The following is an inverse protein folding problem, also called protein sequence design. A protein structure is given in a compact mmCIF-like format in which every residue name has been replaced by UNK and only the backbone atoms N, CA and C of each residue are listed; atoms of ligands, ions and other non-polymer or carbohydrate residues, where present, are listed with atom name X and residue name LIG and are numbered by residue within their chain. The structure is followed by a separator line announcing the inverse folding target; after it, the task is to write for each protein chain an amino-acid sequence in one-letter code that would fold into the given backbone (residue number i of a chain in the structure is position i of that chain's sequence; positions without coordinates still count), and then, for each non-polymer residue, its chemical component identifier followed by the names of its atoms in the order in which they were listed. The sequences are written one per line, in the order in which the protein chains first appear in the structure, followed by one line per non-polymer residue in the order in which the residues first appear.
data_IF_475802645899
#
_entry.id   IF_475802645899
#
_cell.length_a   1.000
_cell.length_b   1.000
_cell.length_c   1.000
_cell.angle_alpha   90.00
_cell.angle_beta   90.00
_cell.angle_gamma   90.00
#
_symmetry.space_group_name_H-M   'P 1'
#
loop_
_entity.id
_entity.type
_entity.pdbx_description
1 polymer ?
#
# COMPACT_ATOMS: atom_id res chain seq x y z
N UNK A 1 -12.01 -14.46 24.29
CA UNK A 1 -11.13 -15.70 23.17
C UNK A 1 -10.76 -14.47 22.26
N UNK A 2 -8.74 -14.90 22.67
CA UNK A 2 -7.92 -14.71 21.85
C UNK A 2 -8.17 -15.01 20.40
N UNK A 3 -8.52 -13.46 19.62
CA UNK A 3 -7.82 -13.94 18.28
C UNK A 3 -6.85 -14.37 18.25
N UNK A 4 -6.46 -15.48 17.29
CA UNK A 4 -5.05 -15.89 16.51
C UNK A 4 -4.59 -15.24 15.99
N UNK A 5 -3.05 -14.49 16.43
CA UNK A 5 -2.24 -13.74 15.39
C UNK A 5 -2.25 -14.00 14.03
N UNK A 6 -2.88 -12.90 13.36
CA UNK A 6 -3.12 -13.48 11.84
C UNK A 6 -1.85 -13.22 11.38
N UNK A 7 -1.27 -14.04 10.52
CA UNK A 7 0.05 -13.65 9.58
C UNK A 7 -0.15 -12.55 8.77
N UNK A 8 1.36 -11.53 8.93
CA UNK A 8 1.30 -10.39 8.01
C UNK A 8 1.67 -10.76 6.43
N UNK A 9 1.27 -10.66 5.51
CA UNK A 9 1.25 -10.45 4.36
C UNK A 9 3.01 -10.11 4.12
N UNK A 10 3.57 -11.04 3.51
CA UNK A 10 4.95 -10.89 3.40
C UNK A 10 5.17 -10.46 1.60
N UNK A 11 6.43 -9.86 1.48
CA UNK A 11 6.82 -9.69 -0.01
C UNK A 11 7.41 -11.73 -0.45
N UNK A 12 7.46 -11.95 -0.04
CA UNK A 12 8.18 -13.52 -0.82
C UNK A 12 6.80 -14.04 -1.21
N UNK A 13 5.67 -14.38 -0.04
CA UNK A 13 3.76 -14.33 0.02
C UNK A 13 3.01 -13.81 -1.50
N UNK A 14 3.68 -12.73 -1.86
CA UNK A 14 3.52 -11.92 -2.47
C UNK A 14 3.74 -12.45 -4.03
N UNK A 15 4.94 -12.49 -4.11
CA UNK A 15 6.11 -12.74 -5.58
C UNK A 15 5.30 -13.84 -5.72
N UNK A 16 5.34 -15.08 -4.79
CA UNK A 16 4.64 -16.29 -4.88
C UNK A 16 3.68 -16.54 -5.45
N UNK A 17 2.72 -15.79 -4.42
CA UNK A 17 0.90 -16.20 -4.89
C UNK A 17 1.08 -15.26 -6.29
N UNK A 18 1.22 -14.60 -6.44
CA UNK A 18 1.23 -13.80 -8.18
C UNK A 18 1.83 -14.33 -9.08
N UNK A 19 2.81 -15.26 -9.00
CA UNK A 19 3.20 -15.73 -10.17
C UNK A 19 4.56 -15.34 -10.83
N UNK A 20 5.37 -14.06 -10.14
CA UNK A 20 6.31 -13.42 -10.27
C UNK A 20 7.71 -13.78 -9.96
N UNK A 21 8.67 -14.00 -10.61
CA UNK A 21 9.70 -15.00 -10.80
C UNK A 21 10.71 -14.15 -9.53
N UNK A 22 10.83 -15.17 -8.59
CA UNK A 22 11.68 -14.62 -7.19
C UNK A 22 13.34 -13.25 -7.40
N UNK A 23 13.66 -13.66 -8.74
CA UNK A 23 14.55 -13.04 -8.71
C UNK A 23 14.93 -12.19 -8.92
N UNK A 24 13.70 -11.25 -10.12
CA UNK A 24 13.54 -10.12 -10.17
C UNK A 24 12.40 -9.40 -9.84
N UNK A 25 11.55 -9.86 -9.51
CA UNK A 25 10.35 -9.16 -8.62
C UNK A 25 10.81 -8.58 -7.32
N UNK A 26 10.24 -7.77 -7.00
CA UNK A 26 10.22 -6.59 -5.60
C UNK A 26 8.90 -6.45 -5.52
N UNK A 27 8.58 -6.88 -4.04
CA UNK A 27 7.22 -5.83 -3.63
C UNK A 27 7.71 -4.40 -2.90
N UNK A 28 7.32 -3.07 -3.67
CA UNK A 28 7.67 -1.65 -3.57
C UNK A 28 7.08 -1.15 -2.09
N UNK A 29 5.96 -1.89 -2.19
CA UNK A 29 5.35 -1.12 -0.85
C UNK A 29 4.20 -2.21 -0.50
N UNK A 30 4.16 -2.88 0.99
CA UNK A 30 3.22 -3.32 1.25
C UNK A 30 2.32 -2.56 2.48
N UNK A 31 0.86 -2.12 2.08
CA UNK A 31 0.45 -1.08 3.10
C UNK A 31 -0.58 -2.34 3.87
N UNK A 32 -0.84 -2.62 4.99
CA UNK A 32 -2.01 -3.82 5.92
C UNK A 32 -2.76 -2.54 6.64
N UNK A 33 -3.92 -2.93 6.05
CA UNK A 33 -5.22 -2.59 7.34
C UNK A 33 -5.40 -4.44 7.93
N UNK A 34 -6.65 -4.14 8.86
CA UNK A 34 -7.54 -5.54 9.34
C UNK A 34 -7.67 -6.43 7.92
N UNK A 35 -7.42 -7.53 7.62
CA UNK A 35 -8.25 -8.51 6.79
C UNK A 35 -7.78 -7.64 5.37
N UNK A 36 -7.14 -7.03 5.29
CA UNK A 36 -6.87 -6.48 3.65
C UNK A 36 -5.34 -5.40 3.72
N UNK A 37 -5.15 -5.91 2.17
CA UNK A 37 -3.65 -5.15 1.91
C UNK A 37 -3.50 -4.56 0.55
N UNK A 38 -2.67 -3.50 0.38
CA UNK A 38 -2.60 -2.25 -0.84
C UNK A 38 -1.15 -2.97 -0.81
N UNK A 39 -0.52 -3.68 -2.21
CA UNK A 39 0.90 -3.64 -2.38
C UNK A 39 1.02 -3.16 -3.94
N UNK A 40 1.95 -2.39 -4.06
CA UNK A 40 2.87 -2.35 -5.15
C UNK A 40 3.61 -3.51 -5.71
N UNK A 41 3.72 -4.08 -6.71
CA UNK A 41 5.12 -4.68 -7.03
C UNK A 41 5.67 -4.15 -8.50
N UNK A 42 6.95 -3.95 -8.37
CA UNK A 42 7.71 -4.15 -9.48
C UNK A 42 7.91 -5.37 -9.76
N UNK A 43 7.14 -6.22 -11.08
CA UNK A 43 7.46 -7.39 -11.83
C UNK A 43 9.00 -7.95 -12.04
N UNK A 44 9.32 -6.90 -12.19
CA UNK A 44 10.76 -7.67 -13.22
C UNK A 44 12.02 -6.68 -12.53
N UNK A 45 11.69 -6.10 -11.65
CA UNK A 45 12.63 -5.31 -10.70
C UNK A 45 13.17 -4.00 -10.93
N UNK A 46 13.12 -3.65 -12.45
CA UNK A 46 13.58 -2.54 -12.95
C UNK A 46 12.41 -1.42 -12.64
N UNK A 47 11.69 -1.25 -12.34
CA UNK A 47 10.61 -0.16 -12.30
C UNK A 47 9.89 0.00 -13.26
N UNK A 48 10.26 -0.62 -13.97
CA UNK A 48 9.76 0.31 -15.62
C UNK A 48 8.20 0.51 -15.29
N UNK A 49 7.04 -1.08 -14.58
CA UNK A 49 5.99 -1.10 -14.48
C UNK A 49 5.91 -1.42 -13.02
N UNK A 50 4.63 -1.10 -12.57
CA UNK A 50 4.53 -1.71 -11.14
C UNK A 50 2.34 -1.87 -11.31
N UNK A 51 2.66 -2.92 -10.44
CA UNK A 51 1.02 -3.44 -11.18
C UNK A 51 0.63 -3.71 -9.52
N UNK A 52 -0.45 -2.51 -9.34
CA UNK A 52 -1.02 -2.53 -8.08
C UNK A 52 -2.24 -3.23 -7.74
N UNK A 53 -2.10 -3.90 -6.58
CA UNK A 53 -2.98 -4.98 -6.19
C UNK A 53 -3.14 -5.12 -5.04
N UNK A 54 -4.89 -5.43 -4.75
CA UNK A 54 -5.60 -5.87 -3.32
C UNK A 54 -5.31 -7.17 -3.16
N UNK A 55 -5.12 -7.15 -1.82
CA UNK A 55 -5.01 -8.29 -1.20
C UNK A 55 -6.04 -8.39 0.14
N UNK A 56 -6.62 -9.83 0.01
CA UNK A 56 -7.68 -10.25 1.54
C UNK A 56 -7.36 -11.44 2.01
N UNK A 57 -6.97 -11.39 3.29
CA UNK A 57 -7.07 -12.43 4.08
C UNK A 57 -8.53 -13.42 4.83
N UNK A 58 -8.28 -14.58 4.18
CA UNK A 58 -9.62 -15.42 4.46
C UNK A 58 -8.92 -16.74 5.67
N UNK A 59 -9.60 -16.58 6.82
CA UNK A 59 -9.03 -17.48 7.95
C UNK A 59 -8.74 -18.95 7.48
N UNK A 60 -9.46 -19.48 6.73
CA UNK A 60 -9.13 -20.89 6.15
C UNK A 60 -8.12 -20.97 5.39
N UNK A 61 -7.85 -20.06 4.29
CA UNK A 61 -7.04 -20.10 3.18
C UNK A 61 -5.90 -18.98 2.87
N UNK A 62 -5.43 -18.07 3.92
CA UNK A 62 -4.97 -17.21 4.45
C UNK A 62 -5.01 -15.62 3.80
N UNK A 63 -3.80 -15.19 2.92
CA UNK A 63 -3.57 -13.88 2.32
C UNK A 63 -4.12 -14.53 0.84
N UNK A 64 -5.08 -13.76 -0.16
CA UNK A 64 -5.50 -14.06 -1.75
C UNK A 64 -5.14 -12.92 -2.31
N UNK A 65 -4.61 -12.97 -3.36
CA UNK A 65 -4.77 -11.51 -4.20
C UNK A 65 -6.06 -11.75 -5.30
N UNK A 66 -6.64 -10.36 -5.25
CA UNK A 66 -7.80 -10.08 -5.29
C UNK A 66 -8.00 -9.72 -6.61
N UNK A 67 -7.26 -8.30 -7.26
CA UNK A 67 -7.36 -7.71 -8.25
C UNK A 67 -6.18 -7.11 -8.89
N UNK A 68 -5.77 -7.01 -9.56
CA UNK A 68 -4.47 -6.17 -10.18
C UNK A 68 -4.90 -5.08 -11.58
N UNK A 69 -3.71 -4.06 -11.18
CA UNK A 69 -3.77 -3.19 -12.58
C UNK A 69 -2.79 -2.40 -12.10
N UNK A 70 -2.29 -1.85 -13.69
CA UNK A 70 -1.14 -1.14 -13.72
C UNK A 70 -1.38 -0.21 -13.40
N UNK A 71 0.34 0.45 -12.58
CA UNK A 71 0.32 1.77 -11.65
C UNK A 71 1.67 2.73 -12.70
N UNK A 72 2.04 2.49 -13.68
CA UNK A 72 3.17 2.72 -14.55
C UNK A 72 4.16 2.77 -13.87
N UNK A 73 5.15 3.18 -14.23
CA UNK A 73 6.79 3.36 -13.49
C UNK A 73 6.69 4.10 -12.24
N UNK A 74 8.32 3.26 -11.46
CA UNK A 74 8.31 3.63 -10.34
C UNK A 74 8.87 5.49 -10.28
N UNK A 75 9.53 5.35 -11.23
CA UNK A 75 10.21 6.78 -11.51
C UNK A 75 9.23 7.61 -11.62
N UNK A 76 7.88 7.68 -12.19
CA UNK A 76 6.87 8.54 -12.85
C UNK A 76 5.56 8.45 -11.57
N UNK A 77 5.83 7.33 -10.96
CA UNK A 77 4.85 7.01 -9.55
C UNK A 77 4.55 9.08 -9.14
N UNK A 78 2.89 9.20 -8.84
CA UNK A 78 2.88 10.94 -8.75
C UNK A 78 3.21 10.84 -6.96
N UNK A 79 3.16 12.00 -6.73
CA UNK A 79 3.85 12.49 -5.35
C UNK A 79 2.60 12.29 -4.86
N UNK A 80 1.24 12.21 -5.11
CA UNK A 80 0.44 11.74 -4.44
C UNK A 80 -0.89 11.13 -5.13
N UNK A 81 -1.08 9.91 -4.96
CA UNK A 81 -2.38 9.18 -5.45
C UNK A 81 -3.32 9.11 -4.74
N UNK A 82 -4.46 9.28 -4.67
CA UNK A 82 -5.78 8.85 -3.52
C UNK A 82 -6.62 8.63 -4.54
N UNK A 83 -7.84 7.26 -3.55
CA UNK A 83 -9.12 6.47 -4.53
C UNK A 83 -9.72 6.43 -3.53
N UNK A 84 -11.27 6.34 -3.58
CA UNK A 84 -12.20 5.15 -3.26
C UNK A 84 -12.00 3.98 -3.57
N UNK A 85 -12.06 2.80 -3.22
CA UNK A 85 -11.90 1.26 -3.80
C UNK A 85 -12.93 0.84 -3.20
N UNK A 86 -14.23 1.20 -3.05
CA UNK A 86 -15.64 1.08 -2.32
C UNK A 86 -15.67 0.50 -0.61
N UNK A 87 -14.61 -0.41 -0.19
CA UNK A 87 -15.15 -0.59 0.63
C UNK A 87 -13.87 -0.22 2.09
N UNK A 88 -12.87 -0.19 1.25
CA UNK A 88 -11.74 0.98 1.24
C UNK A 88 -11.63 1.90 0.93
N UNK A 89 -10.64 3.10 1.11
CA UNK A 89 -9.42 4.10 0.58
C UNK A 89 -8.34 3.81 0.44
N UNK A 90 -7.77 4.06 -0.36
CA UNK A 90 -6.49 3.87 -0.54
C UNK A 90 -5.41 5.35 -0.94
N UNK A 91 -4.37 5.60 -0.26
CA UNK A 91 -3.36 6.43 -0.88
C UNK A 91 -2.11 6.27 -1.26
N UNK A 92 -1.38 6.37 -2.49
CA UNK A 92 -0.10 6.05 -2.89
C UNK A 92 0.67 7.52 -3.12
N UNK A 93 2.09 7.65 -2.74
CA UNK A 93 2.84 8.17 -3.20
C UNK A 93 4.14 8.55 -3.34
N UNK A 94 4.88 9.44 -3.82
CA UNK A 94 6.49 9.35 -3.03
C UNK A 94 6.69 10.69 -2.76
N UNK A 95 7.55 10.05 -1.40
CA UNK A 95 8.48 11.27 -0.33
C UNK A 95 10.09 10.82 -0.46
N UNK A 96 11.05 11.86 0.06
CA UNK A 96 12.13 11.45 0.27
C UNK A 96 12.56 10.02 1.20
N UNK A 97 13.39 9.45 0.92
CA UNK A 97 13.25 7.95 1.43
C UNK A 97 13.51 8.28 2.94
N UNK A 98 12.62 7.52 4.21
CA UNK A 98 12.52 7.90 5.39
C UNK A 98 11.89 8.66 5.65
N UNK A 99 11.10 9.80 5.10
CA UNK A 99 10.39 11.08 5.15
C UNK A 99 9.05 10.40 6.01
N UNK A 100 8.59 11.08 7.02
CA UNK A 100 7.17 10.96 7.38
C UNK A 100 6.03 11.67 6.85
N UNK A 101 5.00 11.38 6.21
CA UNK A 101 3.89 11.81 5.34
C UNK A 101 2.66 11.17 6.36
N UNK A 102 2.39 12.89 6.63
CA UNK A 102 1.05 12.89 7.19
C UNK A 102 -0.26 13.24 6.23
N UNK A 103 -1.23 12.42 6.87
CA UNK A 103 -2.35 12.40 6.08
C UNK A 103 -3.79 12.25 7.18
N UNK A 104 -4.65 12.74 6.43
CA UNK A 104 -5.79 13.35 7.11
C UNK A 104 -6.78 12.76 6.30
N UNK A 105 -7.48 11.94 7.40
CA UNK A 105 -9.27 11.50 6.59
C UNK A 105 -9.98 10.81 7.45
N UNK A 106 -11.12 10.96 7.77
CA UNK A 106 -12.54 10.51 8.66
C UNK A 106 -12.39 11.55 9.68
N UNK A 107 -11.54 12.88 9.91
CA UNK A 107 -11.40 13.77 10.41
C UNK A 107 -10.85 13.26 11.43
N UNK A 108 -9.69 12.27 11.39
CA UNK A 108 -8.65 11.96 12.20
C UNK A 108 -6.88 11.81 11.28
N UNK A 109 -6.45 11.85 12.25
CA UNK A 109 -5.10 12.12 11.41
C UNK A 109 -3.86 11.18 11.35
N UNK A 110 -3.63 10.53 10.20
CA UNK A 110 -2.52 9.61 10.26
C UNK A 110 -1.51 9.77 10.06
N UNK A 111 0.22 8.89 9.84
CA UNK A 111 1.17 9.21 9.67
C UNK A 111 1.61 7.64 8.94
N UNK A 112 2.91 7.97 8.11
CA UNK A 112 3.02 6.87 7.05
C UNK A 112 4.44 7.19 6.77
N UNK A 113 5.64 6.25 7.63
CA UNK A 113 7.34 6.65 6.30
C UNK A 113 7.10 6.07 5.00
N UNK A 114 7.71 6.65 4.00
CA UNK A 114 8.65 6.54 3.07
C UNK A 114 9.51 5.44 3.42
N UNK A 115 9.01 4.51 2.30
CA UNK A 115 10.70 3.47 1.94
C UNK A 115 12.05 3.58 1.94
N UNK A 116 12.81 3.04 1.86
CA UNK A 116 14.28 3.33 1.23
C UNK A 116 13.80 3.57 -0.39
N UNK A 117 13.02 3.53 -0.80
CA UNK A 117 12.75 3.69 -2.44
C UNK A 117 12.12 4.34 -2.39
N UNK A 118 11.48 4.78 -1.41
CA UNK A 118 11.10 6.94 -1.56
C UNK A 118 9.35 6.57 -1.81
N UNK A 119 8.64 5.58 -1.46
CA UNK A 119 7.43 4.97 -2.02
C UNK A 119 6.18 5.18 -0.36
N UNK A 120 5.64 6.01 -0.10
CA UNK A 120 4.79 5.61 1.00
C UNK A 120 3.29 5.11 0.49
N UNK A 121 2.54 4.62 1.26
CA UNK A 121 1.01 3.77 1.26
C UNK A 121 -0.09 3.91 2.38
N UNK A 122 -0.57 4.30 2.10
CA UNK A 122 -2.29 4.26 2.70
C UNK A 122 -3.63 3.69 2.54
N UNK A 123 -3.71 2.88 3.51
CA UNK A 123 -5.13 1.67 3.36
C UNK A 123 -6.10 1.56 4.60
N UNK A 124 -7.30 2.05 4.45
CA UNK A 124 -7.89 2.42 6.05
C UNK A 124 -9.48 2.26 5.18
N UNK A 125 -10.12 1.96 6.37
CA UNK A 125 -11.66 1.13 5.45
C UNK A 125 -12.75 2.17 5.31
N UNK A 126 -13.29 2.21 4.65
CA UNK A 126 -14.03 3.58 3.87
C UNK A 126 -15.10 4.10 4.82
N UNK A 127 -15.14 4.23 6.25
CA UNK A 127 -15.44 5.12 7.03
C UNK A 127 -15.84 6.26 7.51
N UNK A 128 -15.50 6.90 6.59
CA UNK A 128 -15.69 8.43 6.67
C UNK A 128 -17.25 8.81 6.93
N UNK A 129 -17.78 9.74 8.22
CA UNK A 129 -18.99 10.18 7.87
C UNK A 129 -19.38 10.79 6.63
N UNK A 130 -18.03 11.42 6.28
CA UNK A 130 -18.99 12.34 4.79
C UNK A 130 -17.99 11.54 3.78
N UNK A 131 -19.33 11.26 2.91
CA UNK A 131 -19.41 10.08 1.75
C UNK A 131 -18.04 10.79 0.64
N UNK A 132 -17.26 9.85 0.30
CA UNK A 132 -16.54 9.83 -0.53
C UNK A 132 -15.37 10.83 -0.20
N UNK A 133 -15.18 10.58 1.14
CA UNK A 133 -13.87 11.67 1.43
C UNK A 133 -12.61 10.62 1.29
N UNK A 134 -11.77 11.44 0.41
CA UNK A 134 -10.33 10.80 0.46
C UNK A 134 -9.31 10.62 1.20
N UNK A 135 -8.74 10.17 1.77
CA UNK A 135 -7.33 10.21 2.29
C UNK A 135 -6.32 11.43 1.83
N UNK A 136 -6.27 12.83 2.23
CA UNK A 136 -5.93 13.72 2.07
C UNK A 136 -4.05 13.78 2.75
N UNK A 137 -3.40 14.32 2.13
CA UNK A 137 -1.55 14.64 2.68
C UNK A 137 -2.14 16.03 3.09
N UNK A 138 -1.32 16.25 4.13
CA UNK A 138 -1.37 17.35 4.90
C UNK A 138 0.34 18.13 5.32
N UNK A 139 1.00 17.10 4.97
CA UNK A 139 2.36 17.47 5.95
C UNK A 139 3.51 16.31 5.21
N UNK A 140 4.29 16.66 4.81
CA UNK A 140 5.57 15.65 4.23
C UNK A 140 6.86 16.11 5.25
N UNK A 141 7.55 15.45 5.62
CA UNK A 141 8.81 16.00 7.07
C UNK A 141 9.84 14.82 6.63
N UNK A 142 10.78 16.01 5.81
CA UNK A 142 11.99 14.81 5.68
C UNK A 142 12.66 14.32 7.29
N UNK A 143 13.45 13.74 7.06
CA UNK A 143 14.08 12.76 8.32
C UNK A 143 15.42 14.25 8.60
N UNK A 144 15.58 14.26 9.68
CA UNK A 144 16.58 15.54 10.43
C UNK A 144 18.06 14.43 9.92
N UNK A 145 18.34 15.34 9.33
CA UNK A 145 20.15 14.49 8.91
C UNK A 145 21.25 14.13 9.82
#
# INVERSE_FOLDING_TARGET
MHAAAREALTAELVIRTGGWHPRYARAVLIEQSGDRALVLVDGNGDGAELELEYWGYDARDGWQGGSSSGNGSLAELASVQSWDAGEFVCAVGRAEPGAVVSISYGGSGYEREASELGVWGFLHDADSPRPSELPAVTAVTGRPH
#
